data_IF_418995718433
#
_entry.id   IF_418995718433
#
_cell.length_a   1.000
_cell.length_b   1.000
_cell.length_c   1.000
_cell.angle_alpha   90.00
_cell.angle_beta   90.00
_cell.angle_gamma   90.00
#
_symmetry.space_group_name_H-M   'P 1'
#
loop_
_entity.id
_entity.type
_entity.pdbx_description
1 polymer ?
#
# COMPACT_ATOMS: atom_id res chain seq x y z
N UNK A 1 -7.42 -2.71 1.96
CA UNK A 1 -5.54 -2.66 0.99
C UNK A 1 -5.17 -1.65 1.48
N UNK A 2 -5.05 -0.81 2.09
CA UNK A 2 -3.53 0.40 2.33
C UNK A 2 -3.94 0.00 3.87
N UNK A 3 -3.27 -0.95 4.39
CA UNK A 3 -3.15 -1.04 5.93
C UNK A 3 -1.70 -0.89 6.10
N UNK A 4 -0.75 -0.67 6.57
CA UNK A 4 0.90 -0.41 7.03
C UNK A 4 0.78 -2.14 7.75
N UNK A 5 1.52 -2.95 6.79
CA UNK A 5 2.15 -4.38 6.84
C UNK A 5 3.55 -4.23 7.53
N UNK A 6 4.25 -3.24 6.70
CA UNK A 6 6.07 -2.95 7.00
C UNK A 6 6.29 -1.66 7.46
N UNK A 7 6.93 -1.68 8.51
CA UNK A 7 7.74 -0.58 8.63
C UNK A 7 9.58 -0.50 8.88
N UNK A 8 10.02 0.04 8.15
CA UNK A 8 11.37 0.23 8.67
C UNK A 8 11.75 1.60 9.10
N UNK A 9 12.62 1.12 9.99
CA UNK A 9 13.11 1.89 11.13
C UNK A 9 14.36 2.16 11.20
N UNK A 10 14.82 3.31 10.94
CA UNK A 10 16.13 3.83 11.38
C UNK A 10 16.69 3.40 12.40
N UNK A 11 18.09 2.94 12.58
CA UNK A 11 18.62 2.07 13.99
C UNK A 11 18.94 3.33 14.84
N UNK A 12 18.90 4.58 14.58
CA UNK A 12 19.08 5.83 15.44
C UNK A 12 17.74 6.08 16.66
N UNK A 13 16.67 5.22 15.58
CA UNK A 13 15.20 5.61 16.80
C UNK A 13 14.28 4.38 16.80
N UNK A 14 15.01 3.34 16.43
CA UNK A 14 14.76 1.92 16.63
C UNK A 14 14.13 1.54 18.09
N UNK A 15 15.35 2.03 18.91
CA UNK A 15 15.14 1.28 20.03
C UNK A 15 14.18 2.47 21.51
N UNK A 16 13.90 3.44 20.93
CA UNK A 16 12.91 4.12 21.41
C UNK A 16 10.76 3.91 20.58
N UNK A 17 11.37 3.66 19.67
CA UNK A 17 10.13 3.67 18.83
C UNK A 17 9.76 2.18 18.88
N UNK A 18 10.19 1.39 19.06
CA UNK A 18 9.57 -0.39 18.63
C UNK A 18 8.78 -0.43 20.27
N UNK A 19 9.68 -0.33 21.53
CA UNK A 19 8.71 -0.56 22.72
C UNK A 19 7.73 0.50 22.86
N UNK A 20 7.74 1.59 22.14
CA UNK A 20 6.53 2.70 22.42
C UNK A 20 5.39 2.01 21.53
N UNK A 21 5.25 1.55 20.16
CA UNK A 21 4.60 1.05 19.91
C UNK A 21 4.09 -0.12 19.95
N UNK A 22 4.77 -1.49 20.73
CA UNK A 22 4.28 -2.20 21.53
C UNK A 22 3.61 -2.10 22.67
N UNK A 23 3.40 -0.81 23.41
CA UNK A 23 3.30 -0.38 24.09
C UNK A 23 1.51 0.46 23.92
N UNK A 24 1.78 0.70 23.03
CA UNK A 24 0.52 1.41 22.51
C UNK A 24 -0.35 0.11 21.31
N UNK A 25 0.12 -1.14 20.82
CA UNK A 25 -0.63 -1.92 20.35
C UNK A 25 -1.45 -2.73 21.59
N UNK A 26 -0.41 -3.15 22.88
CA UNK A 26 -1.21 -3.75 23.68
C UNK A 26 -2.16 -3.29 24.60
N UNK A 27 -2.23 -1.80 24.23
CA UNK A 27 -3.22 -1.13 24.81
C UNK A 27 -4.63 -0.89 23.95
N UNK A 28 -4.42 -1.42 22.35
CA UNK A 28 -5.87 -1.43 21.65
C UNK A 28 -6.95 -2.05 22.34
N UNK A 29 -7.96 -1.55 22.29
CA UNK A 29 -9.25 -2.19 22.73
C UNK A 29 -10.02 -2.77 21.49
N UNK A 30 -9.95 -4.17 21.95
CA UNK A 30 -10.14 -5.16 21.03
C UNK A 30 -11.34 -5.49 21.47
N UNK A 31 -12.77 -5.27 20.12
CA UNK A 31 -14.01 -5.52 21.37
C UNK A 31 -15.12 -5.99 19.97
N UNK A 32 -16.62 -5.70 20.38
CA UNK A 32 -17.82 -5.71 19.21
C UNK A 32 -17.30 -4.32 18.27
N UNK A 33 -17.79 -4.36 17.49
CA UNK A 33 -17.42 -2.73 16.37
C UNK A 33 -18.54 -2.13 16.77
N UNK A 34 -19.41 -2.25 17.55
CA UNK A 34 -21.19 -1.18 17.86
C UNK A 34 -20.62 -0.89 19.23
N UNK A 35 -19.67 -1.01 20.16
CA UNK A 35 -19.07 -0.62 21.36
C UNK A 35 -18.26 0.71 21.66
N UNK A 36 -18.83 1.40 21.54
CA UNK A 36 -17.99 2.73 21.68
C UNK A 36 -16.54 2.29 22.45
N UNK A 37 -15.33 3.42 22.02
CA UNK A 37 -14.30 2.72 22.32
C UNK A 37 -13.69 1.78 21.76
N UNK A 38 -14.31 0.73 21.30
CA UNK A 38 -13.63 -0.22 20.52
C UNK A 38 -12.96 0.10 19.42
N UNK A 39 -11.82 0.32 18.82
CA UNK A 39 -10.89 0.03 18.14
C UNK A 39 -10.56 -0.56 16.90
N UNK A 40 -10.69 -2.07 17.70
CA UNK A 40 -9.78 -3.02 16.61
C UNK A 40 -11.38 -4.25 16.60
N UNK A 41 -12.11 -4.08 15.17
CA UNK A 41 -12.97 -5.64 15.48
C UNK A 41 -12.58 -6.94 15.04
N UNK A 42 -13.40 -7.73 14.84
CA UNK A 42 -12.77 -9.13 14.15
C UNK A 42 -12.57 -9.24 13.18
N UNK A 43 -11.83 -10.41 12.61
CA UNK A 43 -11.32 -10.26 11.12
C UNK A 43 -12.77 -11.68 10.87
N UNK A 44 -12.37 -11.41 9.37
CA UNK A 44 -13.91 -11.54 8.53
C UNK A 44 -14.38 -13.02 8.70
N UNK A 45 -13.37 -14.12 9.32
CA UNK A 45 -14.16 -15.49 9.02
C UNK A 45 -12.80 -16.09 10.09
N UNK A 46 -13.10 -17.44 9.59
CA UNK A 46 -11.97 -18.57 9.84
C UNK A 46 -10.49 -18.73 9.25
N UNK A 47 -11.08 -18.58 7.85
CA UNK A 47 -9.67 -18.65 7.04
C UNK A 47 -8.36 -17.35 7.45
N UNK A 48 -9.34 -15.93 7.26
CA UNK A 48 -8.66 -15.00 7.42
C UNK A 48 -7.89 -15.38 9.08
N UNK A 49 -8.35 -15.34 10.17
CA UNK A 49 -7.56 -15.95 10.96
C UNK A 49 -6.78 -17.22 11.29
N UNK A 50 -6.61 -18.31 10.60
CA UNK A 50 -5.96 -19.16 10.10
C UNK A 50 -4.83 -18.62 9.51
N UNK A 51 -5.29 -17.96 8.47
CA UNK A 51 -3.61 -17.39 7.80
C UNK A 51 -2.87 -16.43 8.42
N UNK A 52 -3.78 -15.51 9.62
CA UNK A 52 -2.65 -14.99 9.88
C UNK A 52 -1.99 -15.39 11.18
N UNK A 53 -2.59 -16.83 11.39
CA UNK A 53 -1.69 -17.46 12.48
C UNK A 53 -0.47 -18.42 12.03
N UNK A 54 -1.00 -19.00 10.60
CA UNK A 54 -0.07 -19.52 9.64
C UNK A 54 1.55 -18.50 9.35
N UNK A 55 1.00 -17.47 9.23
CA UNK A 55 1.69 -16.05 8.73
C UNK A 55 2.93 -15.78 10.03
N UNK A 56 2.39 -15.68 11.87
CA UNK A 56 2.71 -15.77 12.29
C UNK A 56 3.62 -16.62 12.87
N UNK A 57 3.44 -17.96 12.27
CA UNK A 57 4.36 -18.95 12.59
C UNK A 57 5.61 -19.43 11.74
N UNK A 58 5.42 -18.46 10.48
CA UNK A 58 6.49 -18.44 9.52
C UNK A 58 7.13 -17.21 9.53
N UNK A 59 6.88 -16.19 10.56
CA UNK A 59 7.90 -15.14 10.76
C UNK A 59 8.89 -15.78 12.11
N UNK A 60 7.73 -16.21 12.78
CA UNK A 60 8.80 -16.88 13.88
C UNK A 60 9.91 -17.75 13.46
N UNK A 61 9.60 -18.97 12.39
CA UNK A 61 10.29 -20.29 12.00
C UNK A 61 11.66 -19.13 11.02
N UNK A 62 11.27 -17.74 10.34
CA UNK A 62 12.12 -17.25 9.71
C UNK A 62 13.06 -16.15 10.79
N UNK A 63 13.30 -16.41 12.15
CA UNK A 63 14.11 -15.70 12.81
C UNK A 63 13.06 -14.50 13.55
N UNK A 64 11.53 -14.53 13.50
CA UNK A 64 10.75 -13.30 14.29
C UNK A 64 10.82 -12.81 14.81
N UNK A 65 10.87 -12.02 16.08
CA UNK A 65 10.34 -11.86 17.59
C UNK A 65 8.90 -11.56 17.52
N UNK A 66 7.84 -12.16 17.54
CA UNK A 66 6.53 -12.01 17.83
C UNK A 66 5.76 -11.35 18.98
N UNK A 67 5.18 -9.99 18.97
CA UNK A 67 4.49 -9.39 20.26
C UNK A 67 2.82 -9.04 19.51
N UNK A 68 1.88 -9.91 20.38
CA UNK A 68 0.49 -9.55 20.21
C UNK A 68 0.32 -10.87 18.98
N UNK A 69 -1.04 -10.90 18.55
CA UNK A 69 -1.44 -11.79 17.29
C UNK A 69 -2.30 -13.37 17.91
N UNK A 70 -2.51 -12.95 19.41
CA UNK A 70 -3.49 -14.11 20.42
C UNK A 70 -4.81 -13.70 19.57
N UNK A 71 -5.60 -14.53 19.73
CA UNK A 71 -7.05 -14.46 19.36
C UNK A 71 -7.48 -14.04 20.88
N UNK A 72 -8.71 -12.57 20.94
CA UNK A 72 -9.62 -12.45 22.16
C UNK A 72 -10.67 -13.29 22.03
N UNK A 73 -10.40 -13.72 23.61
CA UNK A 73 -12.08 -15.01 23.67
C UNK A 73 -12.88 -14.16 24.91
N UNK A 74 -14.06 -14.52 24.51
CA UNK A 74 -15.19 -13.50 25.14
C UNK A 74 -15.66 -12.66 24.73
N UNK A 75 -15.71 -12.03 23.55
CA UNK A 75 -15.93 -10.75 23.04
C UNK A 75 -17.71 -11.01 22.11
N UNK A 76 -17.90 -12.57 21.19
CA UNK A 76 -18.62 -12.60 20.82
C UNK A 76 -18.18 -14.09 20.12
N UNK A 77 -19.12 -14.09 18.95
CA UNK A 77 -18.49 -15.75 18.11
C UNK A 77 -17.69 -15.23 17.19
N UNK A 78 -16.91 -13.93 16.81
CA UNK A 78 -16.11 -13.52 15.63
C UNK A 78 -14.48 -13.88 15.98
N UNK A 79 -13.66 -14.37 14.71
CA UNK A 79 -12.69 -14.16 15.14
C UNK A 79 -11.84 -13.11 15.48
N UNK A 80 -11.83 -12.79 16.74
CA UNK A 80 -11.00 -11.21 17.35
C UNK A 80 -9.51 -11.81 17.58
N UNK A 81 -8.59 -10.73 17.60
CA UNK A 81 -7.25 -10.52 17.97
C UNK A 81 -6.64 -9.66 18.44
N UNK A 82 -5.51 -9.84 18.81
CA UNK A 82 -4.59 -8.75 19.12
C UNK A 82 -4.21 -8.43 17.55
N UNK A 83 -3.60 -6.96 17.67
CA UNK A 83 -3.00 -7.12 16.40
C UNK A 83 -1.74 -6.91 16.58
N UNK A 84 -0.46 -7.93 15.94
CA UNK A 84 0.70 -8.13 15.87
C UNK A 84 1.73 -7.07 15.67
N UNK A 85 2.83 -7.25 16.03
CA UNK A 85 4.02 -7.01 16.06
C UNK A 85 5.09 -7.36 15.76
N UNK A 86 5.55 -7.76 14.47
CA UNK A 86 6.71 -8.96 14.59
C UNK A 86 7.93 -8.21 13.96
N UNK A 87 8.89 -8.34 14.64
CA UNK A 87 10.97 -7.65 14.77
C UNK A 87 11.50 -8.81 13.79
N UNK A 88 11.42 -8.45 12.37
CA UNK A 88 12.61 -9.59 11.35
C UNK A 88 14.02 -8.52 11.30
N UNK A 89 14.44 -9.47 11.42
CA UNK A 89 16.30 -9.61 10.94
C UNK A 89 16.20 -8.73 9.42
N UNK A 90 15.68 -9.16 8.41
CA UNK A 90 15.37 -9.24 7.14
C UNK A 90 13.97 -8.98 6.66
N UNK A 91 13.48 -8.15 5.50
CA UNK A 91 12.39 -8.84 4.73
C UNK A 91 12.23 -10.26 4.15
N UNK A 92 11.57 -10.73 4.46
CA UNK A 92 11.68 -12.61 4.34
C UNK A 92 10.42 -12.68 3.25
N UNK A 93 10.42 -13.86 2.85
CA UNK A 93 9.03 -14.29 2.13
C UNK A 93 7.52 -14.13 2.45
N UNK A 94 7.92 -14.16 4.06
CA UNK A 94 6.61 -14.05 4.72
C UNK A 94 5.94 -12.48 4.47
N UNK A 95 7.14 -11.52 4.76
CA UNK A 95 7.10 -10.46 4.80
C UNK A 95 6.95 -9.61 3.68
N UNK A 96 7.48 -10.15 2.36
CA UNK A 96 6.82 -9.80 1.08
C UNK A 96 5.44 -10.16 0.57
N UNK A 97 4.77 -11.46 1.30
CA UNK A 97 3.72 -11.83 1.06
C UNK A 97 2.64 -11.30 1.78
N UNK A 98 1.53 -10.78 1.00
CA UNK A 98 0.17 -9.89 1.63
C UNK A 98 -0.62 -11.05 2.57
N UNK A 99 -0.65 -10.92 3.68
CA UNK A 99 -1.75 -11.27 4.77
C UNK A 99 -2.48 -10.29 5.14
N UNK A 100 -3.57 -10.56 4.96
CA UNK A 100 -4.85 -9.77 5.34
C UNK A 100 -5.42 -9.44 6.22
N UNK A 101 -4.35 -9.36 7.44
CA UNK A 101 -4.60 -9.77 8.55
C UNK A 101 -3.60 -8.27 9.51
N UNK A 102 -4.03 -7.68 10.48
CA UNK A 102 -3.53 -6.93 11.28
C UNK A 102 -2.22 -7.18 11.99
N UNK A 103 -0.60 -7.60 10.95
CA UNK A 103 0.46 -8.06 11.17
C UNK A 103 1.66 -6.69 10.74
N UNK A 104 2.06 -6.22 11.23
CA UNK A 104 2.59 -5.14 11.38
C UNK A 104 4.72 -5.66 11.72
N UNK A 105 5.46 -6.19 10.57
CA UNK A 105 6.27 -6.31 10.23
C UNK A 105 7.71 -5.21 10.20
N UNK A 106 8.62 -5.07 11.09
CA UNK A 106 9.52 -4.28 11.80
C UNK A 106 10.63 -4.70 11.15
N UNK A 107 11.30 -3.65 10.69
CA UNK A 107 12.56 -4.15 10.32
C UNK A 107 13.47 -2.63 10.31
N UNK A 108 15.10 -3.06 10.71
CA UNK A 108 15.86 -1.86 10.92
C UNK A 108 16.60 -1.45 9.56
N UNK A 109 16.75 0.02 9.14
CA UNK A 109 18.19 0.36 8.13
C UNK A 109 18.79 1.42 8.78
N UNK A 110 19.84 1.65 8.09
CA UNK A 110 20.98 2.70 8.97
C UNK A 110 21.11 3.66 7.34
N UNK A 111 20.85 2.94 5.98
CA UNK A 111 21.08 4.09 4.65
C UNK A 111 19.79 3.65 3.82
N UNK A 112 19.29 4.99 4.39
CA UNK A 112 18.17 5.85 3.21
C UNK A 112 17.72 4.90 2.04
N UNK A 113 18.77 4.82 0.99
CA UNK A 113 18.47 4.26 -0.16
C UNK A 113 18.30 2.77 0.06
N UNK A 114 18.96 1.79 0.78
CA UNK A 114 18.62 0.59 1.25
C UNK A 114 16.62 0.66 1.83
N UNK A 115 16.36 1.40 2.39
CA UNK A 115 14.88 1.68 2.93
C UNK A 115 14.49 2.10 1.62
N UNK A 116 14.51 2.73 0.89
CA UNK A 116 13.73 2.38 -0.42
C UNK A 116 13.53 1.95 -1.31
N UNK A 117 15.12 0.79 -1.44
CA UNK A 117 15.13 -0.71 -1.87
C UNK A 117 14.04 -1.79 -0.90
N UNK A 118 14.43 -1.11 -0.35
CA UNK A 118 13.06 -2.38 0.91
C UNK A 118 12.19 -2.01 0.61
N UNK A 119 11.82 -1.01 0.48
CA UNK A 119 10.13 -0.46 -0.31
C UNK A 119 10.05 -0.92 -1.31
N UNK A 120 10.34 -1.05 -2.05
CA UNK A 120 10.20 -1.32 -3.54
C UNK A 120 10.17 -2.80 -3.82
N UNK A 121 10.89 -4.08 -2.66
CA UNK A 121 11.57 -5.23 -2.74
C UNK A 121 10.43 -6.18 -2.44
N UNK A 122 8.83 -5.98 -3.05
CA UNK A 122 7.55 -6.49 -2.60
C UNK A 122 6.75 -6.24 -4.32
N UNK A 123 6.07 -7.66 -4.93
CA UNK A 123 5.51 -7.58 -5.77
C UNK A 123 4.39 -6.76 -5.78
N UNK A 124 3.40 -6.17 -4.67
CA UNK A 124 2.95 -4.90 -4.44
C UNK A 124 3.30 -3.41 -5.13
N UNK A 125 3.00 -2.64 -5.22
CA UNK A 125 3.09 -1.33 -5.42
C UNK A 125 1.68 -0.58 -4.80
N UNK A 126 1.08 -0.41 -3.82
CA UNK A 126 -0.23 0.39 -3.84
C UNK A 126 -0.04 1.72 -3.42
N UNK A 127 0.36 1.40 -1.90
CA UNK A 127 0.74 2.69 -1.09
C UNK A 127 1.92 2.51 -0.32
N UNK A 128 2.62 4.03 0.07
CA UNK A 128 3.87 4.15 0.58
C UNK A 128 4.02 5.18 1.21
N UNK A 129 4.92 4.92 2.54
CA UNK A 129 5.33 6.60 3.05
C UNK A 129 6.24 6.50 3.93
N UNK A 130 6.60 7.92 3.90
CA UNK A 130 8.00 8.38 4.84
C UNK A 130 7.81 9.29 5.53
N UNK A 131 7.90 9.04 7.09
CA UNK A 131 7.66 10.15 8.23
C UNK A 131 9.50 10.75 8.27
N UNK A 132 9.53 11.97 7.96
CA UNK A 132 10.50 12.65 8.08
C UNK A 132 10.39 14.19 7.94
N UNK A 133 11.54 14.66 8.68
CA UNK A 133 11.87 16.16 8.89
C UNK A 133 12.36 16.63 7.86
N UNK A 134 13.41 15.84 7.12
CA UNK A 134 14.53 16.29 6.07
C UNK A 134 13.77 16.35 4.78
N UNK A 135 13.72 18.08 3.62
CA UNK A 135 13.80 17.80 2.70
C UNK A 135 13.96 16.92 1.37
N UNK A 136 15.61 16.66 1.58
CA UNK A 136 15.95 15.89 0.62
C UNK A 136 15.51 14.68 0.85
N UNK A 137 14.75 13.74 1.78
CA UNK A 137 14.70 12.31 1.80
C UNK A 137 12.97 12.60 1.57
N UNK A 138 12.46 13.60 2.07
CA UNK A 138 11.01 13.54 1.44
C UNK A 138 11.23 13.79 0.33
N UNK A 139 11.84 14.54 -0.60
CA UNK A 139 11.25 14.59 -1.98
C UNK A 139 12.60 13.40 -2.93
N UNK A 140 13.14 12.91 -2.10
CA UNK A 140 14.07 11.58 -2.70
C UNK A 140 12.81 10.60 -3.20
N UNK A 141 12.00 10.20 -1.97
CA UNK A 141 11.15 9.13 -1.69
C UNK A 141 9.90 9.53 -2.53
N UNK A 142 9.86 10.98 -3.55
CA UNK A 142 8.75 10.80 -3.85
C UNK A 142 8.78 10.96 -5.32
N UNK A 143 10.74 10.94 -5.65
CA UNK A 143 11.34 11.11 -7.16
C UNK A 143 11.02 10.03 -7.84
N UNK A 144 11.35 10.25 -8.87
CA UNK A 144 11.72 9.04 -9.90
C UNK A 144 12.26 7.70 -9.45
N UNK A 145 13.38 8.01 -8.47
CA UNK A 145 14.19 7.03 -8.01
C UNK A 145 13.68 6.49 -6.71
N UNK A 146 12.65 7.04 -6.48
CA UNK A 146 11.96 6.91 -4.47
C UNK A 146 11.18 5.53 -4.59
N UNK A 147 9.94 6.15 -4.18
CA UNK A 147 9.00 4.87 -3.83
C UNK A 147 8.09 4.22 -5.43
N UNK A 148 8.11 3.01 -5.40
CA UNK A 148 7.33 2.78 -6.49
C UNK A 148 5.71 2.05 -6.79
N UNK A 149 5.02 2.74 -5.40
CA UNK A 149 3.90 2.94 -4.80
C UNK A 149 3.17 3.41 -5.97
N UNK A 150 1.70 3.88 -6.25
CA UNK A 150 1.02 4.48 -7.23
C UNK A 150 0.74 5.57 -5.88
N UNK A 151 0.51 5.25 -4.87
CA UNK A 151 0.13 6.80 -3.51
C UNK A 151 1.80 6.58 -3.38
N UNK A 152 2.70 7.93 -2.63
CA UNK A 152 3.68 7.97 -1.96
C UNK A 152 3.25 9.09 -0.97
N UNK A 153 3.12 8.88 0.03
CA UNK A 153 2.95 10.22 1.19
C UNK A 153 4.36 10.58 2.16
N UNK A 154 4.34 11.53 2.26
CA UNK A 154 4.95 12.22 3.22
C UNK A 154 4.57 12.74 4.73
N UNK A 155 4.49 12.18 5.91
CA UNK A 155 4.21 12.42 7.08
C UNK A 155 2.55 12.22 7.36
N UNK A 156 2.30 11.23 6.74
CA UNK A 156 0.87 10.55 6.44
C UNK A 156 0.88 9.49 5.87
N UNK A 157 0.27 8.37 7.14
CA UNK A 157 0.63 6.97 6.70
C UNK A 157 -0.19 6.57 5.18
N UNK A 158 -0.06 5.11 4.80
CA UNK A 158 -0.02 5.03 3.93
C UNK A 158 -1.82 4.69 3.52
N UNK A 159 -2.59 4.73 4.50
CA UNK A 159 -4.09 5.00 4.05
C UNK A 159 -4.41 6.27 3.64
N UNK A 160 -3.64 7.36 3.49
CA UNK A 160 -3.68 9.42 3.44
C UNK A 160 -3.74 9.63 1.78
N UNK A 161 -5.18 9.34 1.91
CA UNK A 161 -6.19 9.33 0.10
C UNK A 161 -7.32 9.77 0.37
N UNK A 162 -7.53 10.29 -0.67
CA UNK A 162 -8.92 11.32 -0.80
C UNK A 162 -9.26 11.13 -1.87
N UNK A 163 -10.98 11.46 -2.03
CA UNK A 163 -11.66 11.43 -3.44
C UNK A 163 -11.13 12.59 -4.33
N UNK A 164 -10.65 13.41 -4.36
CA UNK A 164 -10.14 14.24 -5.26
C UNK A 164 -8.62 13.40 -6.04
N UNK A 165 -8.18 12.49 -5.12
CA UNK A 165 -7.14 11.91 -6.10
C UNK A 165 -7.39 10.39 -6.59
N UNK A 166 -6.11 10.31 -7.58
CA UNK A 166 -6.34 9.24 -8.32
C UNK A 166 -6.27 7.88 -7.46
N UNK A 167 -7.07 7.10 -6.68
CA UNK A 167 -6.60 5.73 -6.55
C UNK A 167 -6.73 4.17 -7.25
N UNK A 168 -5.31 4.01 -6.82
CA UNK A 168 -4.56 2.24 -7.33
C UNK A 168 -3.37 2.45 -7.12
N UNK A 169 -2.90 1.33 -7.64
CA UNK A 169 -0.94 1.17 -7.61
C UNK A 169 -1.27 0.45 -8.73
N UNK A 170 0.69 -0.28 -8.24
CA UNK A 170 1.59 -0.35 -9.86
C UNK A 170 1.85 -1.90 -9.11
N UNK A 171 2.79 -2.66 -10.62
CA UNK A 171 3.44 -3.82 -9.95
C UNK A 171 2.06 -5.02 -9.99
N UNK A 172 2.01 -5.82 -9.32
CA UNK A 172 0.70 -7.01 -9.16
C UNK A 172 -0.36 -5.93 -8.59
N UNK A 173 -0.56 -4.67 -7.64
CA UNK A 173 -1.35 -4.12 -7.58
C UNK A 173 -2.52 -4.03 -8.38
N UNK A 174 -1.63 -4.20 -10.08
CA UNK A 174 -2.25 -4.09 -11.19
C UNK A 174 -2.89 -2.93 -12.23
N UNK A 175 -2.21 -2.08 -12.06
CA UNK A 175 -2.31 -0.08 -12.25
C UNK A 175 -3.10 0.13 -12.82
N UNK A 176 -4.33 -0.41 -12.35
CA UNK A 176 -5.38 0.41 -12.50
C UNK A 176 -5.76 1.86 -11.69
N UNK A 177 -6.87 2.76 -11.75
CA UNK A 177 -6.87 4.10 -10.95
C UNK A 177 -8.55 4.61 -11.11
N UNK A 178 -9.07 4.40 -9.54
CA UNK A 178 -10.45 4.78 -9.52
C UNK A 178 -10.48 6.06 -8.79
N UNK A 179 -11.41 6.91 -8.69
CA UNK A 179 -12.13 7.95 -7.94
C UNK A 179 -12.12 9.14 -8.71
N UNK A 180 -10.61 9.87 -8.57
CA UNK A 180 -10.51 11.43 -8.52
C UNK A 180 -9.68 11.72 -9.96
N UNK A 181 -8.96 12.88 -10.38
CA UNK A 181 -8.04 13.41 -11.40
C UNK A 181 -9.39 12.77 -13.06
N UNK A 182 -8.52 12.42 -13.60
CA UNK A 182 -9.15 11.58 -14.81
C UNK A 182 -9.37 9.90 -14.67
N UNK A 183 -9.43 9.48 -13.99
CA UNK A 183 -9.93 8.14 -13.70
C UNK A 183 -11.06 7.29 -14.66
N UNK A 184 -11.92 8.53 -14.63
CA UNK A 184 -13.03 8.95 -15.12
C UNK A 184 -13.22 8.19 -16.55
N UNK A 185 -11.90 8.69 -17.31
CA UNK A 185 -11.40 8.75 -18.77
C UNK A 185 -11.25 6.79 -19.33
N UNK A 186 -11.06 5.87 -18.28
CA UNK A 186 -10.90 4.60 -17.80
C UNK A 186 -12.34 3.60 -18.42
N UNK A 187 -13.47 4.43 -17.94
CA UNK A 187 -15.26 4.29 -18.29
C UNK A 187 -15.58 5.22 -19.46
N UNK A 188 -14.79 5.38 -20.24
CA UNK A 188 -14.54 6.37 -22.19
C UNK A 188 -13.67 5.90 -23.01
N UNK A 189 -14.57 6.21 -24.15
CA UNK A 189 -13.37 5.52 -24.73
C UNK A 189 -13.20 7.10 -26.08
N UNK A 190 -11.49 7.11 -26.16
CA UNK A 190 -11.06 8.35 -26.80
C UNK A 190 -11.17 8.07 -28.41
N UNK A 191 -11.77 9.46 -28.95
CA UNK A 191 -11.54 9.38 -30.78
C UNK A 191 -11.03 10.44 -30.80
N UNK A 192 -10.26 10.04 -32.04
CA UNK A 192 -9.63 11.72 -33.23
C UNK A 192 -10.72 11.60 -34.35
N UNK A 193 -10.93 13.09 -34.33
CA UNK A 193 -12.07 13.47 -35.23
C UNK A 193 -11.43 14.36 -36.59
N UNK A 194 -11.19 14.34 -37.92
CA UNK A 194 -10.31 15.37 -38.69
C UNK A 194 -12.01 15.72 -39.77
N UNK A 195 -12.38 16.56 -39.18
CA UNK A 195 -13.77 17.39 -40.18
C UNK A 195 -12.80 18.32 -40.95
N UNK A 196 -12.96 17.90 -42.70
CA UNK A 196 -12.27 19.09 -43.32
C UNK A 196 -13.89 19.80 -43.56
N UNK A 197 -14.22 20.84 -43.64
CA UNK A 197 -15.25 21.70 -44.12
C UNK A 197 -14.72 22.75 -45.75
N UNK A 198 -13.98 21.98 -46.17
CA UNK A 198 -13.63 22.60 -47.35
C UNK A 198 -13.98 22.21 -48.37
N UNK A 199 -14.56 22.58 -49.59
CA UNK A 199 -14.95 21.45 -51.14
C UNK A 199 -14.11 21.20 -51.39
N UNK A 200 -11.91 21.27 -51.20
CA UNK A 200 -11.58 20.97 -51.57
C UNK A 200 -10.74 19.45 -51.10
N UNK A 201 -10.94 18.71 -51.43
CA UNK A 201 -9.89 17.41 -51.27
C UNK A 201 -8.65 17.27 -51.77
N UNK A 202 -7.30 17.22 -51.28
CA UNK A 202 -5.75 17.39 -51.28
C UNK A 202 -5.67 16.22 -52.53
N UNK A 203 -5.16 16.30 -53.41
CA UNK A 203 -4.62 15.24 -54.98
C UNK A 203 -3.81 14.36 -53.87
N UNK A 204 -4.23 12.99 -54.25
CA UNK A 204 -2.96 11.82 -53.88
C UNK A 204 -1.75 12.41 -55.09
N UNK A 205 -0.92 12.78 -53.97
CA UNK A 205 0.70 12.98 -54.53
C UNK A 205 0.34 13.70 -56.07
N UNK A 206 -0.35 14.53 -55.98
CA UNK A 206 -0.60 14.89 -57.55
C UNK A 206 -0.95 14.61 -58.93
N UNK A 207 -1.72 13.42 -58.66
CA UNK A 207 -2.66 12.85 -59.72
C UNK A 207 -3.83 13.40 -60.24
N UNK A 208 -3.76 13.67 -60.81
CA UNK A 208 -5.53 14.49 -61.70
C UNK A 208 -6.64 13.55 -61.59
N UNK A 209 -7.44 13.54 -60.86
CA UNK A 209 -8.32 12.79 -61.33
C UNK A 209 -9.74 13.68 -62.14
N UNK A 210 -9.40 13.64 -63.50
CA UNK A 210 -10.22 13.78 -64.26
C UNK A 210 -11.65 13.01 -64.33
N UNK A 211 -12.89 13.45 -64.42
CA UNK A 211 -14.72 13.16 -64.53
C UNK A 211 -14.77 13.32 -66.02
N UNK A 212 -14.90 12.41 -66.50
CA UNK A 212 -15.57 12.50 -68.11
C UNK A 212 -17.33 13.07 -67.75
N UNK A 213 -18.05 14.07 -68.38
CA UNK A 213 -19.33 14.57 -68.35
C UNK A 213 -20.06 13.93 -68.57
#
# INVERSE_FOLDING_TARGET
>A
CTTLRRLFVHDSVYDALVPRLKRAYAAVPVGNPLTDGTLVGPLVDQGAFDGMQKALEAAKAQGGKVAGGERVDGVGAGYYVRPAIVEMTEQSDVVRHETFAPILYVMRYSDFAAAVEMNNDVPQGLSSSIFTTDLREAEQFLSAAGSDCGIANVNIGPSGAEIGGAFGGEKETGGGRESGSDAWRAYMRRATNTVNYSRTLPLAQGVKFEVDA
#
